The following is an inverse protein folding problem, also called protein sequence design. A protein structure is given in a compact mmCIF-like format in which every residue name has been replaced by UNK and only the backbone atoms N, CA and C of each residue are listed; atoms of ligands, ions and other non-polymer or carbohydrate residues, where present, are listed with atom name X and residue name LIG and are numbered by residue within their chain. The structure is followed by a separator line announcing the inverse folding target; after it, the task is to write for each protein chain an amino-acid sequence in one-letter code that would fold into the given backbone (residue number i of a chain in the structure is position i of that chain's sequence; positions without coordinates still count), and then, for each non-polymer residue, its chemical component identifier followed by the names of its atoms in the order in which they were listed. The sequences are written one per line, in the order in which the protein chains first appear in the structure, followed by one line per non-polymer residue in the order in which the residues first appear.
data_IF_452474197982
#
_entry.id   IF_452474197982
#
_cell.length_a   1.000
_cell.length_b   1.000
_cell.length_c   1.000
_cell.angle_alpha   90.00
_cell.angle_beta   90.00
_cell.angle_gamma   90.00
#
_symmetry.space_group_name_H-M   'P 1'
#
loop_
_entity.id
_entity.type
_entity.pdbx_description
1 polymer ?
#
# COMPACT_ATOMS: atom_id res chain seq x y z
N UNK A 1 -21.18 9.79 15.63
CA UNK A 1 -20.66 8.43 16.30
C UNK A 1 -19.78 8.06 16.49
N UNK A 2 -19.52 8.51 17.66
CA UNK A 2 -18.16 8.29 18.15
C UNK A 2 -16.93 6.74 17.88
N UNK A 3 -15.88 6.90 17.51
CA UNK A 3 -15.24 5.48 16.69
C UNK A 3 -15.04 4.39 17.83
N UNK A 4 -15.62 4.51 19.07
CA UNK A 4 -15.35 3.67 19.45
C UNK A 4 -16.62 2.89 19.63
N UNK A 5 -18.23 3.20 19.03
CA UNK A 5 -19.22 3.03 18.96
C UNK A 5 -19.59 2.37 17.82
N UNK A 6 -18.76 2.67 16.59
CA UNK A 6 -18.40 1.69 15.15
C UNK A 6 -17.82 0.43 15.36
N UNK A 7 -16.90 0.73 16.45
CA UNK A 7 -16.17 -0.75 16.59
C UNK A 7 -16.43 -2.01 16.80
N UNK A 8 -17.56 -1.27 18.38
CA UNK A 8 -18.12 -2.19 18.88
C UNK A 8 -19.96 -2.37 18.31
N UNK A 9 -20.36 -1.87 17.12
CA UNK A 9 -20.94 -2.24 16.86
C UNK A 9 -20.97 -3.21 15.85
N UNK A 10 -19.77 -2.78 14.75
CA UNK A 10 -18.98 -3.87 13.63
C UNK A 10 -19.11 -5.34 14.33
N UNK A 11 -18.33 -5.18 15.74
CA UNK A 11 -18.20 -6.59 16.48
C UNK A 11 -19.70 -7.42 16.71
N UNK A 12 -20.37 -6.73 17.20
CA UNK A 12 -21.50 -7.44 17.56
C UNK A 12 -22.13 -7.97 15.90
N UNK A 13 -22.29 -7.12 14.99
CA UNK A 13 -22.76 -7.23 13.75
C UNK A 13 -22.03 -8.59 13.28
N UNK A 14 -20.46 -8.52 13.52
CA UNK A 14 -20.08 -9.99 13.47
C UNK A 14 -20.18 -11.16 13.97
N UNK A 15 -20.30 -11.03 15.42
CA UNK A 15 -20.55 -11.64 16.29
C UNK A 15 -22.27 -12.34 15.82
N UNK A 16 -23.42 -11.67 15.56
CA UNK A 16 -24.65 -12.03 15.34
C UNK A 16 -24.99 -12.37 13.97
N UNK A 17 -24.14 -12.20 12.79
CA UNK A 17 -24.36 -13.09 11.57
C UNK A 17 -23.04 -13.59 11.44
N UNK A 18 -22.21 -14.77 11.93
CA UNK A 18 -21.11 -15.26 11.85
C UNK A 18 -21.49 -16.23 10.98
N UNK A 19 -22.52 -16.73 11.08
CA UNK A 19 -23.31 -17.82 9.70
C UNK A 19 -24.58 -17.56 8.49
N UNK A 20 -24.50 -16.57 8.98
CA UNK A 20 -25.41 -15.74 7.94
C UNK A 20 -24.86 -14.12 7.01
N UNK A 21 -23.81 -14.30 6.37
CA UNK A 21 -23.32 -13.79 5.41
C UNK A 21 -24.08 -12.70 4.85
N UNK A 22 -25.20 -13.20 4.28
CA UNK A 22 -25.82 -12.41 3.32
C UNK A 22 -27.03 -11.05 4.18
N UNK A 23 -27.23 -11.88 5.10
CA UNK A 23 -28.20 -10.57 6.50
C UNK A 23 -27.18 -9.74 6.68
N UNK A 24 -25.62 -9.75 6.99
CA UNK A 24 -25.17 -9.10 7.31
C UNK A 24 -24.70 -7.47 6.42
N UNK A 25 -24.77 -8.47 5.37
CA UNK A 25 -24.42 -7.14 3.81
C UNK A 25 -25.65 -6.97 3.96
N UNK A 26 -26.69 -6.90 3.62
CA UNK A 26 -27.95 -6.55 3.63
C UNK A 26 -28.00 -5.40 4.87
N UNK A 27 -27.70 -5.33 5.87
CA UNK A 27 -27.57 -4.62 7.27
C UNK A 27 -26.86 -3.50 6.89
N UNK A 28 -25.39 -4.01 6.05
CA UNK A 28 -24.77 -2.73 5.66
C UNK A 28 -25.15 -1.92 5.14
N UNK A 29 -25.45 -2.32 3.80
CA UNK A 29 -26.12 -1.75 2.45
C UNK A 29 -27.18 -0.42 3.12
N UNK A 30 -27.99 -0.49 4.23
CA UNK A 30 -28.14 0.00 4.66
C UNK A 30 -27.95 1.29 5.53
N UNK A 31 -26.37 1.37 5.51
CA UNK A 31 -25.43 2.19 6.15
C UNK A 31 -24.71 3.02 5.11
N UNK A 32 -25.71 3.42 4.26
CA UNK A 32 -25.06 4.08 2.34
C UNK A 32 -24.34 5.42 3.28
N UNK A 33 -23.92 6.11 4.44
CA UNK A 33 -23.64 7.40 4.46
C UNK A 33 -22.18 7.28 4.95
N UNK A 34 -21.16 5.74 5.23
CA UNK A 34 -19.85 5.42 5.55
C UNK A 34 -19.22 6.45 4.91
N UNK A 35 -18.08 7.09 5.51
CA UNK A 35 -16.93 8.18 4.30
C UNK A 35 -16.10 6.68 4.10
N UNK A 36 -15.36 7.24 3.40
CA UNK A 36 -14.51 6.03 2.69
C UNK A 36 -13.34 5.24 3.78
N UNK A 37 -12.67 5.91 4.41
CA UNK A 37 -11.79 5.98 5.57
C UNK A 37 -12.65 4.90 6.66
N UNK A 38 -14.26 4.65 6.95
CA UNK A 38 -14.89 4.36 7.88
C UNK A 38 -14.78 2.82 6.76
N UNK A 39 -15.53 2.99 5.04
CA UNK A 39 -15.66 1.75 4.54
C UNK A 39 -14.01 0.86 4.42
N UNK A 40 -13.12 1.45 4.19
CA UNK A 40 -11.69 0.78 4.22
C UNK A 40 -11.32 0.49 5.73
N UNK A 41 -11.74 0.63 6.77
CA UNK A 41 -11.07 0.35 8.12
C UNK A 41 -12.53 -1.17 8.19
N UNK A 42 -13.71 -1.10 7.57
CA UNK A 42 -14.58 -1.75 7.92
C UNK A 42 -14.32 -3.27 7.08
N UNK A 43 -13.93 -3.16 5.94
CA UNK A 43 -13.47 -4.19 4.72
C UNK A 43 -12.04 -4.69 5.69
N UNK A 44 -10.90 -3.84 5.88
CA UNK A 44 -9.68 -4.28 6.69
C UNK A 44 -10.07 -5.00 8.20
N UNK A 45 -11.34 -4.89 8.57
CA UNK A 45 -11.77 -5.48 10.10
C UNK A 45 -12.17 -6.68 9.53
N UNK A 46 -13.07 -7.22 8.39
CA UNK A 46 -13.18 -7.97 7.86
C UNK A 46 -12.60 -9.09 7.60
N UNK A 47 -11.43 -9.21 6.30
CA UNK A 47 -11.34 -9.69 5.69
C UNK A 47 -10.18 -10.31 6.81
N UNK A 48 -9.44 -9.66 7.88
CA UNK A 48 -9.10 -10.74 9.20
C UNK A 48 -9.38 -11.62 9.84
N UNK A 49 -11.37 -11.36 9.69
CA UNK A 49 -12.02 -12.15 10.91
C UNK A 49 -12.85 -13.52 10.25
N UNK A 50 -12.56 -13.81 8.70
CA UNK A 50 -12.76 -14.32 7.60
C UNK A 50 -11.76 -15.56 7.62
N UNK A 51 -11.38 -17.04 7.84
CA UNK A 51 -10.39 -17.73 7.19
C UNK A 51 -10.98 -18.52 5.85
N UNK A 52 -11.98 -18.71 5.24
CA UNK A 52 -12.37 -18.99 4.32
C UNK A 52 -11.93 -18.09 2.62
N UNK A 53 -10.89 -18.97 2.12
CA UNK A 53 -11.35 -17.99 1.19
C UNK A 53 -12.06 -17.70 0.11
N UNK A 54 -12.98 -18.76 -0.04
CA UNK A 54 -14.05 -18.73 -0.74
C UNK A 54 -15.21 -17.90 -0.66
N UNK A 55 -15.04 -17.24 1.03
CA UNK A 55 -16.09 -16.12 1.55
C UNK A 55 -15.05 -14.97 1.45
N UNK A 56 -13.58 -15.21 1.36
CA UNK A 56 -13.06 -13.61 1.25
C UNK A 56 -13.49 -13.49 -0.51
N UNK A 57 -13.28 -14.23 -1.27
CA UNK A 57 -13.59 -13.64 -2.88
C UNK A 57 -14.99 -13.21 -2.53
N UNK A 58 -16.30 -13.96 -2.56
CA UNK A 58 -17.36 -13.81 -2.45
C UNK A 58 -17.45 -12.50 -2.11
N UNK A 59 -16.85 -11.91 -0.43
CA UNK A 59 -17.41 -10.73 -0.31
C UNK A 59 -16.57 -9.28 -1.44
N UNK A 60 -15.48 -9.90 -1.19
CA UNK A 60 -14.40 -9.18 -2.09
C UNK A 60 -15.27 -8.68 -3.52
N UNK A 61 -15.23 -9.63 -4.22
CA UNK A 61 -16.62 -9.77 -5.41
C UNK A 61 -17.97 -8.61 -4.86
N UNK A 62 -18.70 -8.98 -3.87
CA UNK A 62 -19.85 -7.76 -3.29
C UNK A 62 -19.92 -6.89 -3.23
N UNK A 63 -18.56 -6.75 -2.63
CA UNK A 63 -18.25 -4.91 -2.16
C UNK A 63 -17.66 -4.40 -3.43
N UNK A 64 -16.96 -5.20 -4.21
CA UNK A 64 -16.75 -4.45 -5.82
C UNK A 64 -18.16 -4.02 -6.85
N UNK A 65 -18.97 -4.78 -6.32
CA UNK A 65 -20.21 -4.59 -7.03
C UNK A 65 -21.06 -3.50 -6.54
N UNK A 66 -20.74 -3.67 -5.31
CA UNK A 66 -21.75 -2.60 -4.23
C UNK A 66 -21.09 -1.33 -4.86
N UNK A 67 -19.71 -1.26 -4.91
CA UNK A 67 -18.92 0.08 -5.19
C UNK A 67 -19.49 0.20 -6.58
N UNK A 68 -19.85 -0.59 -7.69
CA UNK A 68 -19.80 -0.21 -8.94
C UNK A 68 -21.52 0.07 -8.70
N UNK A 69 -22.95 -0.41 -8.62
CA UNK A 69 -23.67 0.12 -8.72
C UNK A 69 -24.73 -0.93 -9.20
N UNK A 70 -25.86 -0.64 -9.47
CA UNK A 70 -26.64 -1.57 -9.76
C UNK A 70 -26.36 -1.34 -11.14
N UNK A 71 -26.08 -2.93 -11.95
CA UNK A 71 -26.18 -2.59 -13.43
C UNK A 71 -27.23 -2.37 -14.34
N UNK A 72 -27.32 -1.96 -15.59
CA UNK A 72 -28.49 -1.21 -16.52
C UNK A 72 -29.35 -2.52 -16.66
N UNK A 73 -30.68 -2.74 -16.22
CA UNK A 73 -31.68 -3.25 -17.46
C UNK A 73 -31.69 -2.52 -18.58
N UNK A 74 -32.44 -3.01 -19.54
CA UNK A 74 -32.02 -2.24 -20.84
C UNK A 74 -33.41 -0.95 -20.92
N UNK A 75 -32.34 0.17 -20.90
CA UNK A 75 -33.26 1.33 -21.89
C UNK A 75 -32.15 2.48 -22.21
N UNK A 76 -32.26 2.89 -23.16
CA UNK A 76 -31.29 3.87 -23.96
C UNK A 76 -31.69 5.14 -23.35
N UNK A 77 -31.18 6.07 -21.97
CA UNK A 77 -30.83 7.21 -22.28
C UNK A 77 -29.71 7.73 -21.68
N UNK A 78 -28.78 9.17 -22.53
CA UNK A 78 -27.60 9.55 -21.81
C UNK A 78 -28.31 10.10 -20.80
N UNK A 79 -27.44 9.59 -19.77
CA UNK A 79 -26.28 10.60 -18.67
C UNK A 79 -25.97 10.06 -17.85
N UNK A 80 -24.45 10.68 -17.85
CA UNK A 80 -23.33 10.17 -16.79
C UNK A 80 -23.49 10.41 -15.39
N UNK A 81 -23.19 9.46 -14.85
CA UNK A 81 -22.96 9.28 -13.08
C UNK A 81 -22.66 8.17 -12.66
N UNK A 82 -21.12 8.14 -12.84
CA UNK A 82 -20.40 7.26 -11.78
C UNK A 82 -18.96 7.21 -11.44
N UNK A 83 -18.37 8.94 -11.13
CA UNK A 83 -17.43 9.10 -11.35
C UNK A 83 -16.73 10.24 -10.33
N UNK A 84 -17.33 10.16 -9.57
CA UNK A 84 -17.71 11.32 -8.14
C UNK A 84 -16.19 10.99 -7.18
N UNK A 85 -16.72 9.61 -6.28
CA UNK A 85 -15.58 9.77 -5.37
C UNK A 85 -13.97 9.09 -6.17
N UNK A 86 -14.13 8.64 -6.99
CA UNK A 86 -12.36 8.40 -7.54
C UNK A 86 -11.77 9.34 -8.17
N UNK A 87 -12.57 10.25 -8.77
CA UNK A 87 -11.72 11.46 -9.14
C UNK A 87 -10.92 12.04 -8.04
N UNK A 88 -11.65 12.49 -7.37
CA UNK A 88 -11.35 12.58 -5.63
C UNK A 88 -9.72 12.05 -5.65
N UNK A 89 -10.18 10.76 -5.65
CA UNK A 89 -8.70 10.21 -4.80
C UNK A 89 -7.95 10.00 -5.70
N UNK A 90 -7.89 9.53 -6.97
CA UNK A 90 -6.76 9.79 -8.01
C UNK A 90 -6.30 11.00 -7.95
N UNK A 91 -7.11 12.53 -7.84
CA UNK A 91 -6.87 13.49 -7.90
C UNK A 91 -5.39 13.30 -7.00
N UNK A 92 -5.49 12.88 -5.37
CA UNK A 92 -4.82 12.79 -4.05
C UNK A 92 -3.34 12.02 -4.37
N UNK A 93 -3.72 11.26 -5.49
CA UNK A 93 -2.26 10.10 -5.65
C UNK A 93 -1.51 11.13 -6.82
N UNK A 94 -2.24 12.14 -7.80
CA UNK A 94 -1.73 12.56 -8.84
C UNK A 94 -0.52 13.89 -7.89
N UNK A 95 -1.35 14.47 -6.99
CA UNK A 95 -0.82 15.52 -6.31
C UNK A 95 0.36 15.27 -5.98
N UNK A 96 0.35 14.04 -4.73
CA UNK A 96 1.66 13.21 -4.30
C UNK A 96 2.91 12.72 -5.31
N UNK A 97 2.50 12.14 -6.81
CA UNK A 97 3.36 11.65 -7.58
C UNK A 97 4.54 13.01 -7.93
N UNK A 98 3.39 14.57 -8.26
CA UNK A 98 3.89 15.50 -8.22
C UNK A 98 4.97 16.10 -7.43
N UNK A 99 4.58 16.29 -6.32
CA UNK A 99 5.50 16.59 -5.03
C UNK A 99 6.35 15.72 -5.16
N UNK A 100 6.51 14.12 -4.93
CA UNK A 100 7.88 13.49 -5.14
C UNK A 100 8.76 13.44 -6.04
N UNK A 101 8.39 13.99 -7.70
CA UNK A 101 9.25 14.41 -8.27
C UNK A 101 9.67 15.99 -7.87
N UNK A 102 8.88 17.13 -7.46
CA UNK A 102 9.54 18.21 -7.41
C UNK A 102 10.42 18.32 -6.24
N UNK A 103 10.72 17.01 -5.39
CA UNK A 103 11.79 16.73 -4.25
C UNK A 103 12.75 17.00 -4.85
N UNK A 104 14.17 18.21 -4.49
CA UNK A 104 15.20 18.18 -4.77
C UNK A 104 16.18 16.76 -4.47
N UNK A 105 16.02 16.34 -3.78
CA UNK A 105 16.42 14.69 -3.10
C UNK A 105 15.61 14.12 -2.17
N UNK A 106 15.14 12.94 -2.87
CA UNK A 106 14.41 12.04 -1.58
C UNK A 106 14.29 12.09 -0.10
N UNK A 107 15.64 12.12 -0.01
CA UNK A 107 16.04 12.18 1.64
C UNK A 107 16.49 13.54 2.06
N UNK A 108 15.66 14.08 3.16
CA UNK A 108 16.65 15.30 3.77
C UNK A 108 17.15 14.29 5.30
N UNK A 109 18.10 14.16 5.99
CA UNK A 109 18.44 14.12 6.84
C UNK A 109 17.96 12.30 7.15
N UNK A 110 17.35 11.73 7.81
CA UNK A 110 16.72 10.42 7.33
C UNK A 110 15.90 10.40 7.07
N UNK A 111 14.98 11.26 6.64
CA UNK A 111 13.14 11.08 6.30
C UNK A 111 13.12 11.54 4.53
N UNK A 112 11.75 11.31 4.39
CA UNK A 112 11.58 12.16 2.78
C UNK A 112 10.27 12.48 3.48
N UNK A 113 9.94 13.79 3.38
CA UNK A 113 8.98 14.82 3.74
C UNK A 113 8.24 15.24 2.54
N UNK A 114 7.22 15.50 2.55
CA UNK A 114 6.36 15.64 1.56
C UNK A 114 5.75 17.58 2.12
N UNK A 115 5.09 18.32 0.81
CA UNK A 115 5.13 19.31 1.81
C UNK A 115 3.55 19.20 2.05
N UNK A 116 3.27 20.38 2.85
CA UNK A 116 1.74 20.23 3.63
C UNK A 116 0.74 20.26 3.15
N UNK A 117 -0.17 19.61 3.50
CA UNK A 117 -1.54 18.51 3.18
C UNK A 117 -1.24 17.79 1.69
N UNK A 118 0.33 17.23 1.62
CA UNK A 118 0.27 15.82 0.25
C UNK A 118 0.45 15.00 1.18
N UNK A 119 0.36 14.14 1.07
CA UNK A 119 0.00 12.71 1.66
C UNK A 119 0.57 11.34 1.02
N UNK A 120 1.37 10.64 1.30
CA UNK A 120 2.11 9.51 0.95
C UNK A 120 0.79 8.82 0.18
N UNK A 121 1.03 8.40 -1.18
CA UNK A 121 0.42 7.66 -2.71
C UNK A 121 -1.13 8.33 -2.25
N UNK A 122 -1.72 9.97 -1.89
CA UNK A 122 -2.66 10.20 -1.58
C UNK A 122 -3.34 10.09 -0.06
N UNK A 123 -2.83 8.97 0.19
CA UNK A 123 -3.49 9.02 1.77
C UNK A 123 -2.94 9.47 3.06
N UNK A 124 -4.19 9.70 3.78
CA UNK A 124 -3.78 10.54 4.98
C UNK A 124 -3.44 10.07 6.46
N UNK A 125 -3.56 8.51 6.59
CA UNK A 125 -3.03 7.76 7.32
C UNK A 125 -1.49 7.02 6.99
N UNK A 126 -0.91 7.14 6.05
CA UNK A 126 0.20 7.47 6.00
C UNK A 126 0.99 8.22 5.76
N UNK A 127 0.39 9.23 6.06
CA UNK A 127 0.85 10.64 6.23
C UNK A 127 1.97 11.57 5.12
N UNK A 128 2.33 12.42 5.30
CA UNK A 128 3.16 13.35 4.81
C UNK A 128 5.05 13.02 5.10
N UNK A 129 5.38 12.45 5.51
CA UNK A 129 6.79 11.86 5.97
C UNK A 129 7.18 10.25 6.62
N UNK A 130 7.82 9.89 6.10
CA UNK A 130 8.53 8.54 6.41
C UNK A 130 10.34 8.67 6.64
N UNK A 131 10.63 7.55 7.87
CA UNK A 131 11.68 7.33 7.64
C UNK A 131 12.25 6.60 6.54
N UNK A 132 13.38 7.02 5.72
CA UNK A 132 13.96 5.94 5.24
C UNK A 132 15.16 5.64 6.02
N UNK A 133 14.83 4.34 5.63
CA UNK A 133 15.67 3.61 6.40
C UNK A 133 16.96 3.11 6.03
N UNK A 134 18.09 2.72 6.39
CA UNK A 134 19.42 2.67 6.00
C UNK A 134 19.66 1.61 5.20
N UNK A 135 18.67 0.28 5.65
CA UNK A 135 18.93 -0.53 5.04
C UNK A 135 18.17 -0.45 3.34
N UNK A 136 16.88 0.32 2.82
CA UNK A 136 16.49 0.35 2.02
C UNK A 136 17.71 0.84 0.83
N UNK A 137 18.60 1.43 1.03
CA UNK A 137 19.99 1.97 0.29
C UNK A 137 20.58 0.82 -0.41
N UNK A 138 21.38 0.01 0.72
CA UNK A 138 21.75 -1.32 0.33
C UNK A 138 20.94 -2.14 -0.47
N UNK A 139 19.77 -2.67 -0.20
CA UNK A 139 18.71 -3.53 -0.96
C UNK A 139 18.64 -2.54 -2.51
N UNK A 140 18.73 -1.06 -2.64
CA UNK A 140 18.17 -0.03 -4.03
C UNK A 140 19.63 -0.42 -4.65
N UNK A 141 20.79 -0.32 -4.09
CA UNK A 141 22.07 -0.42 -4.74
C UNK A 141 22.65 -2.25 -5.31
N UNK A 142 22.14 -3.01 -4.15
CA UNK A 142 22.24 -4.28 -4.95
C UNK A 142 21.08 -4.55 -5.74
N UNK A 143 19.91 -4.31 -5.84
CA UNK A 143 18.84 -4.32 -6.95
C UNK A 143 19.66 -4.05 -8.29
N UNK A 144 20.11 -2.78 -8.39
CA UNK A 144 20.53 -1.98 -9.59
C UNK A 144 21.56 -2.50 -10.02
N UNK A 145 22.77 -3.16 -8.79
CA UNK A 145 23.91 -4.01 -9.36
C UNK A 145 23.51 -5.85 -9.87
N UNK A 146 22.72 -6.47 -9.42
CA UNK A 146 22.23 -7.33 -10.27
C UNK A 146 21.70 -7.35 -11.24
N UNK A 147 21.03 -6.31 -11.10
CA UNK A 147 20.35 -6.22 -12.88
C UNK A 147 21.25 -5.60 -13.48
N UNK A 148 22.32 -4.91 -13.95
CA UNK A 148 23.56 -4.75 -14.71
C UNK A 148 24.10 -5.30 -14.72
N UNK A 149 25.23 -6.68 -13.71
CA UNK A 149 25.78 -7.37 -13.70
C UNK A 149 25.55 -8.57 -13.96
N UNK A 150 24.14 -9.15 -13.63
CA UNK A 150 23.61 -10.46 -13.42
C UNK A 150 22.19 -10.86 -14.57
N UNK A 151 21.89 -9.38 -15.50
CA UNK A 151 20.85 -9.67 -16.24
C UNK A 151 19.52 -10.04 -15.10
N UNK A 152 19.56 -9.76 -13.86
CA UNK A 152 18.13 -9.75 -12.47
C UNK A 152 17.09 -8.83 -13.18
N UNK A 153 15.99 -9.09 -13.28
CA UNK A 153 14.87 -8.15 -13.45
C UNK A 153 13.85 -8.24 -12.80
N UNK A 154 13.92 -9.04 -11.65
CA UNK A 154 12.85 -9.94 -10.51
C UNK A 154 13.29 -9.80 -9.61
N UNK A 155 12.59 -8.86 -8.56
CA UNK A 155 13.37 -9.25 -7.05
C UNK A 155 12.11 -9.25 -6.24
N UNK A 156 12.26 -10.00 -5.37
CA UNK A 156 11.39 -9.94 -4.18
C UNK A 156 12.21 -9.78 -2.79
N UNK A 157 11.27 -8.73 -2.78
CA UNK A 157 11.90 -8.41 -1.23
C UNK A 157 11.01 -8.49 0.04
N UNK A 158 11.73 -9.82 0.98
CA UNK A 158 10.83 -10.09 1.92
C UNK A 158 11.37 -9.59 3.45
N UNK A 159 10.67 -9.72 4.31
CA UNK A 159 11.13 -10.43 5.80
C UNK A 159 9.75 -9.92 6.33
N UNK A 160 9.87 -9.26 7.64
CA UNK A 160 8.66 -9.85 8.95
C UNK A 160 7.59 -8.18 8.52
N UNK A 161 6.77 -9.01 8.79
CA UNK A 161 5.73 -7.89 8.68
C UNK A 161 5.49 -6.44 9.67
N UNK A 162 5.25 -5.93 9.60
CA UNK A 162 5.38 -4.37 9.76
C UNK A 162 6.52 -3.40 10.32
N UNK A 163 7.65 -3.90 9.26
CA UNK A 163 9.05 -3.20 9.34
C UNK A 163 9.40 -2.32 7.96
N UNK A 164 8.19 -2.26 7.29
CA UNK A 164 8.54 -0.52 6.22
C UNK A 164 8.64 -1.17 4.98
N UNK A 165 7.79 -2.45 4.59
CA UNK A 165 8.53 -2.89 2.90
C UNK A 165 7.50 -1.63 2.50
N UNK A 166 6.29 -1.88 2.42
CA UNK A 166 5.39 -0.65 1.83
C UNK A 166 5.80 0.54 1.60
N UNK A 167 6.74 1.67 2.39
CA UNK A 167 7.06 2.87 2.75
C UNK A 167 8.76 2.52 1.74
N UNK A 168 9.31 1.50 1.37
CA UNK A 168 10.13 1.45 0.65
C UNK A 168 9.82 1.06 -0.67
N UNK A 169 8.72 0.69 -1.16
CA UNK A 169 8.21 1.04 -2.25
C UNK A 169 7.87 2.28 -3.14
N UNK A 170 7.71 3.47 -1.51
CA UNK A 170 7.36 4.92 -2.08
C UNK A 170 9.11 5.55 -2.24
N UNK A 171 9.61 5.10 -1.23
CA UNK A 171 11.21 5.65 -1.64
C UNK A 171 11.95 5.20 -2.61
N UNK A 172 11.67 3.74 -3.06
CA UNK A 172 12.21 3.04 -4.35
C UNK A 172 11.65 3.93 -5.55
N UNK A 173 10.59 4.26 -6.04
CA UNK A 173 9.75 5.40 -7.14
C UNK A 173 10.55 6.23 -6.67
N UNK A 174 10.83 7.14 -5.80
CA UNK A 174 11.67 8.07 -6.09
C UNK A 174 12.90 7.86 -6.27
N UNK A 175 13.69 7.01 -5.89
CA UNK A 175 15.05 6.74 -6.38
C UNK A 175 14.85 6.61 -7.97
N UNK A 176 14.41 5.65 -8.97
CA UNK A 176 14.26 5.02 -9.54
C UNK A 176 14.12 6.32 -10.88
N UNK A 177 12.89 7.27 -10.27
CA UNK A 177 12.97 8.52 -11.17
C UNK A 177 14.02 9.57 -11.30
N UNK A 178 14.37 9.60 -9.77
CA UNK A 178 15.53 10.92 -9.37
C UNK A 178 17.13 10.44 -10.48
N UNK A 179 17.28 9.24 -10.04
CA UNK A 179 18.75 8.52 -9.75
C UNK A 179 19.19 7.77 -11.29
N UNK A 180 17.94 7.04 -11.98
CA UNK A 180 17.75 6.09 -12.58
C UNK A 180 16.65 6.95 -14.08
N UNK A 181 16.35 8.29 -13.84
CA UNK A 181 15.11 8.75 -14.80
C UNK A 181 14.40 7.72 -15.41
N UNK A 182 13.89 6.47 -14.30
CA UNK A 182 12.09 5.77 -14.73
C UNK A 182 11.31 7.15 -15.21
N UNK A 183 10.83 6.53 -16.37
CA UNK A 183 9.37 7.48 -16.96
C UNK A 183 8.29 6.95 -16.46
N UNK A 184 8.30 5.42 -16.51
CA UNK A 184 7.05 4.81 -16.15
C UNK A 184 6.92 3.74 -14.84
N UNK A 185 6.09 4.22 -13.68
CA UNK A 185 6.20 3.03 -12.88
C UNK A 185 4.61 2.76 -12.74
N UNK A 186 4.49 1.18 -12.43
CA UNK A 186 3.20 0.36 -12.19
C UNK A 186 3.16 0.31 -10.82
N UNK A 187 2.26 0.88 -9.81
CA UNK A 187 2.50 0.48 -8.35
C UNK A 187 1.48 -0.32 -8.24
N UNK A 188 1.14 -1.86 -7.76
CA UNK A 188 0.22 -2.49 -7.41
C UNK A 188 0.42 -1.74 -5.84
N UNK A 189 -1.16 -1.82 -5.05
CA UNK A 189 -1.10 -1.09 -3.69
C UNK A 189 -2.27 -0.86 -3.58
N UNK A 190 -3.14 -1.78 -2.13
CA UNK A 190 -4.25 -1.74 -1.45
C UNK A 190 -5.22 -2.21 -2.36
N UNK A 191 -4.97 -3.13 -3.08
CA UNK A 191 -5.48 -3.84 -4.38
C UNK A 191 -5.78 -2.71 -5.51
N UNK A 192 -5.53 -2.02 -5.26
CA UNK A 192 -5.52 -1.16 -6.47
C UNK A 192 -4.24 -0.50 -7.34
N UNK A 193 -4.46 -0.82 -8.74
CA UNK A 193 -3.46 -0.46 -9.63
C UNK A 193 -3.30 0.94 -10.13
N UNK A 194 -2.00 1.35 -9.90
CA UNK A 194 -1.95 2.83 -10.63
C UNK A 194 -0.66 2.96 -11.17
N UNK A 195 -0.72 3.67 -12.75
CA UNK A 195 0.22 4.10 -13.70
C UNK A 195 0.69 5.41 -13.63
N UNK A 196 1.78 5.16 -13.17
CA UNK A 196 2.55 6.68 -12.81
C UNK A 196 3.32 6.96 -14.43
N UNK A 197 3.39 8.18 -14.45
CA UNK A 197 4.29 8.57 -16.17
C UNK A 197 4.57 10.05 -15.65
N UNK A 198 6.06 10.45 -16.42
CA UNK A 198 7.30 11.37 -16.43
C UNK A 198 7.89 11.74 -17.72
N UNK A 199 7.03 12.98 -18.69
CA UNK A 199 7.93 12.79 -19.60
C UNK A 199 8.42 14.40 -18.95
N UNK A 200 8.68 14.71 -18.50
CA UNK A 200 9.52 16.38 -17.82
C UNK A 200 8.44 17.01 -17.97
N UNK A 201 7.69 17.54 -18.16
CA UNK A 201 6.33 18.39 -18.27
C UNK A 201 5.07 17.76 -17.43
N UNK A 202 5.65 16.82 -18.65
CA UNK A 202 4.00 16.14 -18.51
C UNK A 202 4.07 14.58 -17.53
N UNK A 203 3.12 14.85 -16.66
CA UNK A 203 3.13 14.48 -15.30
C UNK A 203 1.51 13.95 -14.97
N UNK A 204 1.46 12.14 -15.22
CA UNK A 204 0.22 11.69 -15.20
C UNK A 204 0.30 10.92 -14.34
N UNK A 205 -1.07 10.29 -13.63
CA UNK A 205 -1.05 9.32 -12.54
C UNK A 205 -2.23 8.48 -13.31
N UNK A 206 -2.65 7.51 -13.72
CA UNK A 206 -3.64 6.45 -14.13
C UNK A 206 -4.03 5.51 -13.11
N UNK A 207 -5.33 5.31 -12.62
CA UNK A 207 -6.02 4.13 -12.04
C UNK A 207 -6.23 3.13 -12.93
N UNK A 208 -6.29 1.86 -13.22
CA UNK A 208 -6.75 0.66 -13.55
C UNK A 208 -6.78 -0.82 -13.40
N UNK A 209 -6.52 -1.65 -14.35
CA UNK A 209 -6.55 -2.72 -14.04
C UNK A 209 -5.14 -3.37 -14.60
N UNK A 210 -4.57 -4.42 -14.16
CA UNK A 210 -3.95 -5.41 -15.27
C UNK A 210 -3.53 -5.07 -16.90
N UNK A 211 -5.50 -5.38 -17.30
CA UNK A 211 -5.30 -4.97 -18.66
C UNK A 211 -5.21 -3.38 -19.42
N UNK A 212 -5.85 -2.61 -18.25
CA UNK A 212 -5.33 -1.40 -18.96
C UNK A 212 -3.89 -0.74 -19.58
N UNK A 213 -3.12 -1.47 -18.47
CA UNK A 213 -1.79 -1.68 -18.50
C UNK A 213 -0.67 -2.21 -18.94
N UNK A 214 -1.55 -3.21 -20.01
CA UNK A 214 -0.95 -4.62 -20.57
C UNK A 214 0.36 -4.05 -21.57
N UNK A 215 0.40 -3.16 -22.22
CA UNK A 215 1.25 -2.41 -23.27
C UNK A 215 2.75 -1.82 -22.31
N UNK A 216 2.68 -1.13 -21.28
CA UNK A 216 3.59 -0.82 -20.04
C UNK A 216 4.06 -1.85 -19.12
N UNK A 217 3.06 -3.00 -18.44
CA UNK A 217 3.84 -4.21 -17.90
C UNK A 217 4.33 -5.13 -19.34
N UNK A 218 4.41 -5.29 -20.41
CA UNK A 218 5.32 -5.63 -21.59
C UNK A 218 6.34 -4.56 -22.10
N UNK A 219 6.51 -3.46 -21.45
CA UNK A 219 8.04 -2.93 -21.25
C UNK A 219 8.68 -2.91 -20.65
N UNK A 220 10.43 -3.22 -21.42
CA UNK A 220 11.71 -3.66 -20.19
C UNK A 220 12.02 -2.35 -19.48
N UNK A 221 11.62 -1.42 -19.65
CA UNK A 221 11.76 0.18 -19.32
C UNK A 221 10.77 0.43 -18.36
N UNK A 222 10.13 -0.30 -17.97
CA UNK A 222 8.66 0.27 -16.86
C UNK A 222 9.43 -0.31 -15.73
N UNK A 223 9.80 -0.27 -14.46
CA UNK A 223 8.86 -0.80 -13.24
C UNK A 223 8.01 -1.02 -12.50
N UNK A 224 7.98 -2.42 -12.37
CA UNK A 224 6.17 -3.07 -11.74
C UNK A 224 6.32 -3.22 -10.45
N UNK A 225 6.03 -2.33 -9.28
CA UNK A 225 6.12 -2.85 -7.72
C UNK A 225 4.60 -3.10 -7.43
N UNK A 226 5.21 -4.23 -6.52
CA UNK A 226 3.41 -5.39 -6.50
C UNK A 226 3.94 -4.85 -5.12
N UNK A 227 3.20 -3.89 -4.15
CA UNK A 227 3.05 -4.35 -2.85
C UNK A 227 1.70 -4.97 -2.36
N UNK A 228 1.98 -5.81 -1.80
CA UNK A 228 0.89 -6.79 -1.47
C UNK A 228 0.46 -7.19 -2.99
N UNK A 229 -0.25 -8.96 -3.02
CA UNK A 229 -0.37 -9.22 -4.64
C UNK A 229 0.40 -10.34 -5.21
N UNK A 230 0.33 -10.58 -6.52
CA UNK A 230 0.96 -12.25 -7.27
C UNK A 230 1.15 -10.79 -8.27
N UNK A 231 2.77 -11.44 -8.77
CA UNK A 231 3.45 -10.84 -9.74
C UNK A 231 3.34 -12.14 -10.66
N UNK A 232 2.84 -11.81 -11.87
CA UNK A 232 3.30 -12.20 -12.50
C UNK A 232 4.56 -12.66 -13.82
N UNK A 233 4.78 -13.62 -14.99
CA UNK A 233 5.73 -13.22 -15.80
C UNK A 233 5.39 -12.03 -16.77
N UNK A 234 6.38 -10.99 -16.54
CA UNK A 234 6.23 -9.54 -17.18
C UNK A 234 8.13 -9.22 -17.57
N UNK A 235 7.57 -8.60 -18.89
CA UNK A 235 9.20 -8.24 -19.24
C UNK A 235 9.83 -6.70 -18.73
N UNK A 236 8.53 -6.20 -17.48
CA UNK A 236 8.78 -5.34 -17.22
C UNK A 236 9.68 -5.49 -15.40
N UNK A 237 10.69 -4.70 -15.65
CA UNK A 237 11.23 -5.07 -14.25
C UNK A 237 10.20 -5.01 -12.89
N UNK A 238 10.43 -6.26 -12.24
CA UNK A 238 9.36 -6.34 -11.08
C UNK A 238 10.03 -6.63 -9.86
N UNK A 239 9.48 -5.63 -8.71
CA UNK A 239 9.74 -5.88 -7.51
C UNK A 239 8.29 -6.27 -6.51
N UNK A 240 8.55 -8.03 -6.18
CA UNK A 240 7.42 -8.15 -5.03
C UNK A 240 7.85 -7.89 -4.01
N UNK A 241 6.95 -7.33 -2.94
CA UNK A 241 7.06 -6.93 -1.68
C UNK A 241 6.10 -8.25 -0.96
N UNK A 242 6.58 -8.44 -0.16
CA UNK A 242 5.97 -10.01 0.68
C UNK A 242 6.18 -10.37 1.97
N UNK A 243 5.58 -10.47 2.74
CA UNK A 243 5.70 -11.51 4.01
C UNK A 243 6.36 -12.43 3.93
N UNK A 244 7.27 -13.51 4.70
CA UNK A 244 8.15 -14.65 4.51
C UNK A 244 6.86 -15.47 4.29
N UNK A 245 6.33 -15.60 4.03
CA UNK A 245 4.59 -16.60 4.01
C UNK A 245 5.22 -17.14 1.75
N UNK A 246 6.00 -18.23 2.14
CA UNK A 246 6.37 -18.57 0.58
C UNK A 246 5.27 -19.13 0.24
N UNK A 247 4.17 -19.52 0.09
CA UNK A 247 2.82 -19.89 -0.07
C UNK A 247 2.47 -18.17 -1.58
N UNK A 248 2.55 -17.39 -1.02
CA UNK A 248 2.48 -16.23 -1.89
C UNK A 248 3.01 -15.52 -3.12
N UNK A 249 4.68 -16.37 -2.49
CA UNK A 249 5.39 -15.78 -3.88
C UNK A 249 6.45 -16.96 -4.74
N UNK A 250 6.18 -18.43 -3.99
CA UNK A 250 7.00 -19.45 -4.59
C UNK A 250 6.75 -19.53 -6.22
N UNK A 251 5.52 -18.95 -7.08
CA UNK A 251 5.77 -19.11 -8.53
C UNK A 251 6.66 -18.27 -9.02
N UNK A 252 6.39 -16.85 -8.43
CA UNK A 252 7.45 -15.87 -8.74
C UNK A 252 8.57 -16.23 -8.50
N UNK A 253 9.24 -17.15 -7.90
CA UNK A 253 10.98 -17.25 -7.34
C UNK A 253 11.29 -18.40 -8.91
N UNK A 254 10.09 -19.24 -9.16
CA UNK A 254 10.42 -19.86 -10.69
C UNK A 254 10.78 -19.16 -11.82
N UNK A 255 10.38 -17.52 -12.07
CA UNK A 255 10.75 -16.90 -13.34
C UNK A 255 12.10 -17.14 -13.41
N UNK A 256 12.97 -17.04 -14.46
CA UNK A 256 14.50 -17.00 -14.45
C UNK A 256 14.76 -15.05 -14.13
N UNK A 257 15.80 -14.60 -14.24
CA UNK A 257 16.09 -13.66 -13.71
C UNK A 257 15.45 -12.92 -12.20
N UNK A 258 14.83 -13.55 -11.40
CA UNK A 258 14.60 -13.87 -9.97
C UNK A 258 15.64 -13.59 -9.29
N UNK A 259 15.69 -12.90 -7.90
CA UNK A 259 16.17 -12.75 -6.99
C UNK A 259 15.53 -12.38 -5.45
N UNK A 260 16.13 -12.84 -4.65
CA UNK A 260 15.45 -12.85 -3.14
C UNK A 260 16.45 -11.39 -2.43
N UNK A 261 16.40 -10.71 -2.18
CA UNK A 261 16.81 -9.94 -0.65
C UNK A 261 15.63 -9.81 0.25
N UNK A 262 16.43 -9.28 1.40
CA UNK A 262 15.82 -9.71 3.00
C UNK A 262 15.82 -8.54 3.34
N UNK A 263 15.10 -7.61 4.02
CA UNK A 263 14.81 -6.34 4.50
C UNK A 263 14.87 -6.76 6.07
N UNK A 264 15.79 -5.92 7.20
CA UNK A 264 16.08 -6.43 8.00
C UNK A 264 15.41 -6.15 9.01
N UNK A 265 14.76 -5.76 10.43
CA UNK A 265 13.99 -5.51 11.32
C UNK A 265 14.77 -4.49 11.66
N UNK A 266 14.22 -3.31 12.33
CA UNK A 266 14.69 -1.97 12.69
C UNK A 266 15.87 -1.99 13.73
N UNK A 267 16.62 -1.11 13.65
CA UNK A 267 17.93 -1.03 14.74
C UNK A 267 16.88 -0.06 15.71
N UNK A 268 17.42 0.19 17.67
CA UNK A 268 16.76 0.88 18.07
C UNK A 268 16.93 2.50 17.56
N UNK A 269 18.19 2.86 17.24
CA UNK A 269 18.60 4.54 16.38
C UNK A 269 17.14 4.26 15.54
N UNK A 270 16.81 3.48 14.30
CA UNK A 270 15.52 4.18 14.22
C UNK A 270 14.72 4.20 14.44
N UNK A 271 14.15 3.06 15.22
CA UNK A 271 12.74 3.14 16.08
C UNK A 271 12.88 4.57 17.08
N UNK A 272 14.01 5.21 17.15
CA UNK A 272 14.45 6.47 18.19
C UNK A 272 14.16 7.59 17.13
N UNK A 273 14.99 7.75 16.22
CA UNK A 273 14.52 8.98 15.36
C UNK A 273 12.91 8.96 14.30
N UNK A 274 12.59 7.23 14.64
CA UNK A 274 11.00 7.41 13.90
C UNK A 274 9.95 8.24 15.41
N UNK A 275 10.55 7.59 16.46
CA UNK A 275 9.39 8.01 17.58
C UNK A 275 9.50 9.87 17.73
N UNK A 276 10.96 10.08 18.13
CA UNK A 276 11.38 11.83 18.15
C UNK A 276 10.44 12.36 16.92
N UNK A 277 10.16 11.93 15.55
CA UNK A 277 10.00 12.95 14.79
C UNK A 277 8.44 12.44 14.38
N UNK A 278 7.60 11.39 14.18
CA UNK A 278 6.36 10.85 13.78
C UNK A 278 5.52 10.21 14.92
N UNK A 279 5.95 9.87 15.77
CA UNK A 279 5.46 9.29 17.75
C UNK A 279 5.60 10.67 18.28
N UNK A 280 6.03 11.61 18.48
CA UNK A 280 6.05 12.26 19.42
C UNK A 280 5.26 12.46 20.75
N UNK A 281 4.03 12.21 20.58
CA UNK A 281 3.14 11.62 21.68
C UNK A 281 3.75 10.26 22.81
N UNK A 282 4.17 9.59 22.26
CA UNK A 282 4.49 8.33 22.67
C UNK A 282 6.03 8.50 23.50
N UNK A 283 6.08 8.43 24.99
CA UNK A 283 6.95 8.24 25.34
C UNK A 283 8.36 7.32 25.09
N UNK A 284 9.43 7.88 25.87
CA UNK A 284 10.64 6.76 24.93
C UNK A 284 10.69 5.58 26.02
N UNK A 285 10.46 5.81 27.57
CA UNK A 285 10.01 4.75 28.53
C UNK A 285 8.65 3.89 27.96
N UNK A 286 7.97 3.92 27.53
CA UNK A 286 6.85 3.24 26.58
C UNK A 286 7.34 2.36 25.31
N UNK A 287 8.24 3.04 24.91
CA UNK A 287 8.48 2.52 23.26
C UNK A 287 9.70 1.25 23.70
N UNK A 288 10.51 1.76 24.58
CA UNK A 288 11.54 0.72 25.44
C UNK A 288 10.86 -0.72 25.91
N UNK A 289 10.01 -0.34 26.58
CA UNK A 289 9.10 -1.59 26.65
C UNK A 289 8.52 -2.08 26.16
N UNK A 290 7.64 -1.66 25.29
CA UNK A 290 6.88 -2.00 23.72
C UNK A 290 8.51 -2.99 22.97
N UNK A 291 9.63 -2.77 22.90
CA UNK A 291 10.87 -2.96 22.10
C UNK A 291 10.88 -4.01 22.65
N UNK A 292 11.55 -4.35 24.57
CA UNK A 292 11.73 -5.45 24.92
C UNK A 292 10.65 -6.66 24.89
N UNK A 293 9.40 -6.17 24.65
CA UNK A 293 8.09 -7.14 24.84
C UNK A 293 8.00 -7.89 23.19
N UNK A 294 8.33 -6.90 21.92
CA UNK A 294 7.86 -7.47 20.97
C UNK A 294 8.87 -7.29 19.61
N UNK A 295 10.21 -6.53 20.16
CA UNK A 295 11.02 -6.60 18.97
C UNK A 295 10.89 -5.35 18.21
N UNK A 296 12.02 -5.01 17.90
CA UNK A 296 12.14 -3.78 16.84
C UNK A 296 11.11 -3.44 15.26
N UNK A 297 9.90 -3.57 15.67
CA UNK A 297 8.52 -4.08 15.00
C UNK A 297 8.16 -2.70 14.95
N UNK A 298 8.34 -1.37 13.71
CA UNK A 298 7.37 -0.51 14.59
C UNK A 298 6.30 -0.83 14.55
N UNK A 299 5.27 -1.47 13.65
CA UNK A 299 3.91 -1.70 13.45
C UNK A 299 3.47 -1.84 15.09
N UNK A 300 4.15 -2.55 15.97
CA UNK A 300 3.32 -3.03 16.65
C UNK A 300 4.07 -1.75 18.48
N UNK A 301 5.42 -1.66 18.08
CA UNK A 301 6.03 -0.73 19.13
C UNK A 301 6.15 1.08 18.63
N UNK A 302 4.94 1.20 18.08
CA UNK A 302 4.69 3.05 17.45
C UNK A 302 3.60 2.97 16.80
N UNK A 303 3.33 2.32 15.79
CA UNK A 303 1.61 2.60 15.00
C UNK A 303 0.54 2.04 15.22
N UNK A 304 1.01 0.97 16.15
CA UNK A 304 -0.59 0.31 16.85
C UNK A 304 -0.39 0.78 18.67
N UNK A 305 0.12 1.53 18.90
CA UNK A 305 0.40 2.10 20.46
C UNK A 305 -1.09 2.32 20.24
N UNK A 306 -1.75 2.50 21.49
CA UNK A 306 -3.00 2.52 21.68
C UNK A 306 -2.73 3.56 23.40
N UNK A 307 -2.61 5.12 22.96
CA UNK A 307 -2.61 5.33 24.50
C UNK A 307 -3.96 5.65 25.03
N UNK A 308 -3.97 4.69 26.27
CA UNK A 308 -5.01 4.43 27.14
C UNK A 308 -4.69 6.23 27.74
N UNK A 309 -5.46 7.46 27.76
CA UNK A 309 -5.27 8.00 28.38
C UNK A 309 -5.66 7.89 30.04
N UNK A 310 -5.07 8.01 31.27
CA UNK A 310 -4.77 7.61 32.44
C UNK A 310 -5.49 8.74 33.18
#
# INVERSE_FOLDING_TARGET
MALTDLRAACKRLAELYKDDLVSAMDLMATLSDLDDDAFLRLRIGWENYIDSPAEKAFVTKRLSDMAAGPGPSSTRTSAGGGSSSRRPALQKVQLFWQALLALPSIIVGSFLTLPSNVYLLGTKSLGSSLLVRHCYRGIFDQMMELRSSNGMSRFLITGTPGIGKSFFAVVLMGWLVQEKGVSTIILDFDGLKYLFTTNGTDIKVEMGSEMDFIEEVNDPKTWWIVDTGTAFRRPASTVLLASPDRQRYKEFLKFQGTTTLFMPIWTDDEIKECRIRLYPHLSDATVRDLVWKWGNIPRYVLEKVCVCMA
#
